data_IF_892473489642
#
_entry.id   IF_892473489642
#
_cell.length_a   1.000
_cell.length_b   1.000
_cell.length_c   1.000
_cell.angle_alpha   90.00
_cell.angle_beta   90.00
_cell.angle_gamma   90.00
#
_symmetry.space_group_name_H-M   'P 1'
#
loop_
_entity.id
_entity.type
_entity.pdbx_description
1 polymer ?
#
# COMPACT_ATOMS: atom_id res chain seq x y z
N UNK A 1 5.99 16.84 0.75
CA UNK A 1 5.06 17.68 -0.23
C UNK A 1 3.62 16.69 0.12
N UNK A 2 3.58 15.10 0.52
CA UNK A 2 2.37 14.51 0.93
C UNK A 2 1.85 14.58 2.05
N UNK A 3 0.83 14.47 2.72
CA UNK A 3 0.39 14.32 4.01
C UNK A 3 0.94 12.83 4.44
N UNK A 4 1.66 12.77 6.15
CA UNK A 4 2.12 11.54 6.47
C UNK A 4 0.86 10.53 6.58
N UNK A 5 -0.47 10.70 6.28
CA UNK A 5 -1.72 9.71 5.73
C UNK A 5 -1.94 9.33 4.83
N UNK A 6 -1.30 9.45 3.81
CA UNK A 6 -1.93 9.73 2.42
C UNK A 6 -2.15 8.46 1.88
N UNK A 7 -1.45 6.69 2.59
CA UNK A 7 -1.79 5.62 1.90
C UNK A 7 -3.10 5.37 2.74
N UNK A 8 -3.49 6.29 3.75
CA UNK A 8 -5.11 5.62 4.58
C UNK A 8 -6.02 6.62 3.93
N UNK A 9 -5.71 7.60 3.29
CA UNK A 9 -6.71 8.63 2.66
C UNK A 9 -6.79 8.33 1.46
N UNK A 10 -5.95 7.24 1.02
CA UNK A 10 -6.34 7.34 -0.89
C UNK A 10 -6.91 5.53 -0.85
N UNK A 11 -6.66 4.80 -0.02
CA UNK A 11 -7.37 3.59 0.36
C UNK A 11 -8.69 3.69 0.85
N UNK A 12 -9.02 4.63 1.25
CA UNK A 12 -10.26 4.97 2.08
C UNK A 12 -11.32 5.16 1.20
N UNK A 13 -10.60 6.04 -0.17
CA UNK A 13 -11.72 6.65 -0.92
C UNK A 13 -11.47 5.47 -2.13
N UNK A 14 -10.25 4.76 -2.54
CA UNK A 14 -10.62 3.48 -3.19
C UNK A 14 -12.15 2.67 -2.34
N UNK A 15 -11.81 2.03 -1.32
CA UNK A 15 -12.80 1.11 -0.90
C UNK A 15 -14.05 1.84 -0.52
N UNK A 16 -14.59 3.28 -0.32
CA UNK A 16 -15.36 4.02 -0.92
C UNK A 16 -16.00 4.13 -2.46
N UNK A 17 -15.09 4.21 -3.46
CA UNK A 17 -15.23 4.32 -4.73
C UNK A 17 -15.56 2.51 -5.31
N UNK A 18 -15.37 1.48 -4.58
CA UNK A 18 -16.07 0.21 -4.99
C UNK A 18 -17.45 -0.18 -3.95
N UNK A 19 -17.59 0.44 -3.23
CA UNK A 19 -18.95 0.44 -2.53
C UNK A 19 -19.93 0.84 -3.15
N UNK A 20 -19.89 2.08 -3.62
CA UNK A 20 -20.74 3.03 -4.42
C UNK A 20 -20.75 2.33 -5.84
N UNK A 21 -19.71 1.75 -6.46
CA UNK A 21 -19.80 1.03 -7.85
C UNK A 21 -20.81 -0.25 -7.48
N UNK A 22 -20.23 -0.91 -6.99
CA UNK A 22 -21.08 -2.36 -6.28
C UNK A 22 -22.66 -2.14 -6.34
N UNK A 23 -22.57 -1.26 -5.26
CA UNK A 23 -24.27 -0.61 -4.75
C UNK A 23 -25.05 -0.40 -5.97
N UNK A 24 -24.31 0.53 -6.97
CA UNK A 24 -25.05 0.76 -8.17
C UNK A 24 -25.47 -0.14 -8.94
N UNK A 25 -24.82 -0.97 -9.08
CA UNK A 25 -24.96 -2.35 -9.84
C UNK A 25 -25.90 -3.37 -9.03
N UNK A 26 -26.65 -3.19 -8.16
CA UNK A 26 -27.06 -4.23 -7.08
C UNK A 26 -26.24 -5.50 -7.66
N UNK A 27 -24.88 -5.38 -6.92
CA UNK A 27 -24.21 -6.35 -6.65
C UNK A 27 -24.22 -6.42 -5.12
N UNK A 28 -23.43 -7.67 -4.56
CA UNK A 28 -23.16 -8.10 -2.95
C UNK A 28 -23.15 -7.00 -2.65
N UNK A 29 -23.47 -6.94 -1.48
CA UNK A 29 -23.14 -5.38 0.11
C UNK A 29 -21.64 -5.85 0.22
N UNK A 30 -20.83 -5.02 -0.05
CA UNK A 30 -19.48 -4.77 0.55
C UNK A 30 -19.27 -3.88 1.69
N UNK A 31 -18.31 -4.86 3.13
CA UNK A 31 -18.27 -3.88 4.05
C UNK A 31 -16.85 -3.25 3.76
N UNK A 32 -16.66 -2.43 3.86
CA UNK A 32 -15.60 -1.63 4.40
C UNK A 32 -15.34 -1.17 5.39
N UNK A 33 -14.06 -1.68 5.61
CA UNK A 33 -13.39 -1.63 7.20
C UNK A 33 -12.51 -0.12 7.14
N UNK A 34 -12.55 0.62 8.05
CA UNK A 34 -11.27 1.19 8.54
C UNK A 34 -10.22 0.78 7.92
N UNK A 35 -9.06 1.54 7.46
CA UNK A 35 -7.71 1.13 7.26
C UNK A 35 -6.69 0.83 8.33
N UNK A 36 -5.74 0.37 8.56
CA UNK A 36 -4.67 0.14 9.09
C UNK A 36 -4.09 1.34 8.96
N UNK A 37 -3.93 2.14 9.56
CA UNK A 37 -3.36 3.47 9.97
C UNK A 37 -1.58 3.14 9.66
N UNK A 38 -1.23 1.79 10.48
CA UNK A 38 0.09 1.82 11.10
C UNK A 38 0.39 0.36 9.97
N UNK A 39 1.63 0.00 9.86
CA UNK A 39 2.18 -0.86 8.97
C UNK A 39 3.39 -1.23 9.20
N UNK A 40 4.22 -2.60 8.63
CA UNK A 40 5.37 -3.07 9.00
C UNK A 40 5.94 -2.30 7.79
N UNK A 41 6.46 -1.15 7.79
CA UNK A 41 7.18 -0.52 7.15
C UNK A 41 8.35 -1.16 5.84
N UNK A 42 8.76 -1.16 4.73
CA UNK A 42 10.41 -1.76 4.72
C UNK A 42 11.30 -0.71 5.26
N UNK A 43 12.40 -1.21 5.13
CA UNK A 43 13.28 -0.97 6.39
C UNK A 43 14.37 0.41 5.73
N UNK A 44 13.79 0.83 4.28
CA UNK A 44 14.10 2.10 3.67
C UNK A 44 14.06 3.52 4.37
N UNK A 45 12.21 2.89 4.92
CA UNK A 45 11.37 4.04 5.35
C UNK A 45 11.78 4.54 6.58
N UNK A 46 12.73 3.99 7.64
CA UNK A 46 13.08 4.13 8.66
C UNK A 46 14.00 5.25 8.99
N UNK A 47 13.38 6.18 9.47
CA UNK A 47 14.47 7.67 9.46
C UNK A 47 13.37 8.50 8.96
N UNK A 48 12.69 8.09 8.53
CA UNK A 48 11.38 9.12 7.51
C UNK A 48 10.44 10.09 8.39
N UNK A 49 10.50 11.29 8.62
CA UNK A 49 9.56 11.54 9.61
C UNK A 49 8.28 11.65 9.11
N UNK A 50 7.44 11.23 10.74
CA UNK A 50 5.89 10.37 10.76
C UNK A 50 5.86 8.90 10.04
N UNK A 51 6.86 7.84 9.49
CA UNK A 51 7.06 6.59 10.35
C UNK A 51 7.21 6.05 11.02
N UNK A 52 6.12 5.44 11.53
CA UNK A 52 6.10 4.71 12.90
C UNK A 52 5.83 3.30 12.10
N UNK A 53 7.24 2.66 12.08
CA UNK A 53 6.86 1.09 11.77
C UNK A 53 6.22 0.51 13.06
N UNK A 54 5.53 -0.49 12.73
CA UNK A 54 5.13 -1.76 13.47
C UNK A 54 5.82 -2.79 13.30
N UNK A 55 6.40 -3.56 13.92
CA UNK A 55 7.28 -4.63 13.89
C UNK A 55 6.27 -5.96 13.09
N UNK A 56 6.80 -6.73 11.96
CA UNK A 56 6.03 -7.24 11.45
C UNK A 56 5.20 -8.41 11.76
N UNK A 57 5.78 -9.33 12.62
CA UNK A 57 4.86 -10.00 13.66
C UNK A 57 3.61 -9.53 14.54
N UNK A 58 3.69 -8.52 14.75
CA UNK A 58 2.67 -7.39 15.19
C UNK A 58 1.75 -7.40 14.51
N UNK A 59 2.05 -6.56 13.91
CA UNK A 59 0.99 -5.97 12.77
C UNK A 59 0.23 -7.48 11.81
N UNK A 60 1.03 -8.39 11.51
CA UNK A 60 0.80 -9.64 10.83
C UNK A 60 -0.50 -10.28 12.08
N UNK A 61 -0.45 -10.28 13.07
CA UNK A 61 -0.90 -10.77 14.38
C UNK A 61 -2.24 -10.37 14.00
N UNK A 62 -1.94 -8.82 14.23
CA UNK A 62 -3.43 -7.69 14.37
C UNK A 62 -4.34 -8.71 13.07
N UNK A 63 -3.58 -8.35 12.20
CA UNK A 63 -4.61 -8.70 10.76
C UNK A 63 -5.50 -10.29 11.28
N UNK A 64 -4.42 -11.08 11.55
CA UNK A 64 -5.14 -11.98 11.60
C UNK A 64 -6.12 -12.05 12.91
N UNK A 65 -6.45 -11.45 13.61
CA UNK A 65 -7.36 -11.57 14.89
C UNK A 65 -8.50 -10.67 14.30
N UNK A 66 -8.17 -9.68 13.54
CA UNK A 66 -9.34 -8.76 12.49
C UNK A 66 -9.60 -9.96 11.58
N UNK A 67 -9.02 -11.15 10.70
CA UNK A 67 -9.83 -11.51 9.77
C UNK A 67 -10.09 -12.79 10.52
N UNK A 68 -10.28 -13.40 11.77
CA UNK A 68 -10.61 -13.77 12.99
C UNK A 68 -12.12 -13.65 12.94
N UNK A 69 -11.99 -12.66 13.90
CA UNK A 69 -13.12 -11.72 13.92
C UNK A 69 -13.65 -11.50 13.00
N UNK A 70 -14.10 -11.31 11.82
CA UNK A 70 -15.01 -10.97 10.64
C UNK A 70 -15.32 -12.43 9.98
N UNK A 71 -14.64 -13.26 10.23
CA UNK A 71 -15.07 -14.76 10.06
C UNK A 71 -15.86 -15.42 10.97
N UNK A 72 -15.54 -15.10 12.09
CA UNK A 72 -17.05 -15.38 13.51
C UNK A 72 -18.33 -14.65 12.30
N UNK A 73 -17.76 -13.30 12.17
CA UNK A 73 -19.36 -12.30 11.92
C UNK A 73 -19.59 -13.21 10.99
N UNK A 74 -19.32 -14.20 10.32
CA UNK A 74 -20.09 -14.23 8.86
C UNK A 74 -19.29 -14.22 7.63
N UNK A 75 -18.43 -13.26 7.58
CA UNK A 75 -18.16 -12.88 6.47
C UNK A 75 -16.62 -13.94 6.03
N UNK A 76 -16.95 -14.44 5.00
CA UNK A 76 -16.21 -15.58 4.35
C UNK A 76 -15.71 -15.11 3.57
N UNK A 77 -15.55 -13.93 2.69
CA UNK A 77 -15.17 -13.67 1.65
C UNK A 77 -14.44 -12.39 2.41
N UNK A 78 -13.17 -12.04 1.92
CA UNK A 78 -12.16 -11.13 2.70
C UNK A 78 -11.35 -10.56 1.63
N UNK A 79 -11.18 -9.37 1.34
CA UNK A 79 -10.27 -9.04 0.79
C UNK A 79 -9.97 -8.09 1.27
N UNK A 80 -8.00 -8.16 1.15
CA UNK A 80 -7.02 -7.47 1.72
C UNK A 80 -6.61 -6.36 0.64
N UNK A 81 -6.91 -5.04 0.90
CA UNK A 81 -6.48 -4.17 -0.65
C UNK A 81 -5.60 -3.43 0.08
N UNK A 82 -4.10 -3.35 -0.64
CA UNK A 82 -3.10 -2.79 -0.24
C UNK A 82 -2.79 -1.99 -1.00
N UNK A 83 -1.94 -0.93 -0.24
CA UNK A 83 -1.49 1.06 -0.88
C UNK A 83 -0.44 1.10 -0.39
N UNK A 84 0.67 -0.09 0.17
CA UNK A 84 1.99 0.62 0.55
C UNK A 84 2.41 -0.92 -0.05
N UNK A 85 4.01 -0.11 0.23
CA UNK A 85 5.09 -1.43 -0.42
C UNK A 85 5.05 -2.78 0.71
N UNK A 86 4.45 -2.99 1.89
CA UNK A 86 4.46 -4.42 2.36
C UNK A 86 3.68 -5.47 1.91
N UNK A 87 3.66 -5.59 0.86
CA UNK A 87 2.23 -6.73 0.31
C UNK A 87 2.54 -7.75 0.99
N UNK A 88 4.05 -8.51 1.38
CA UNK A 88 4.60 -9.67 1.59
C UNK A 88 4.01 -9.98 3.21
N UNK A 89 3.95 -8.97 3.72
CA UNK A 89 3.38 -9.08 5.61
C UNK A 89 1.84 -9.78 5.15
N UNK A 90 1.08 -8.77 4.43
CA UNK A 90 -0.04 -8.92 3.96
C UNK A 90 -0.14 -11.02 3.50
N UNK A 91 0.52 -11.28 2.82
CA UNK A 91 0.38 -12.38 2.20
C UNK A 91 0.46 -13.51 2.78
N UNK A 92 1.72 -13.00 3.98
CA UNK A 92 1.87 -13.77 5.16
C UNK A 92 0.68 -14.13 6.33
N UNK A 93 -0.19 -12.86 6.32
CA UNK A 93 -0.99 -13.19 7.20
C UNK A 93 -1.53 -14.16 6.71
N UNK A 94 -2.60 -14.11 5.66
CA UNK A 94 -3.32 -15.24 4.80
C UNK A 94 -2.98 -16.56 5.28
N UNK A 95 -1.71 -16.74 4.86
CA UNK A 95 -1.14 -17.85 4.99
C UNK A 95 -1.13 -18.56 6.46
N UNK A 96 -0.67 -17.77 6.88
CA UNK A 96 -0.69 -17.94 8.56
C UNK A 96 -2.08 -18.03 9.44
N UNK A 97 -3.30 -17.31 8.96
CA UNK A 97 -4.41 -17.20 8.84
C UNK A 97 -4.93 -19.04 9.02
N UNK A 98 -4.88 -19.57 7.28
CA UNK A 98 -5.14 -20.66 7.12
C UNK A 98 -4.46 -21.62 7.71
N UNK A 99 -3.31 -22.14 7.89
CA UNK A 99 -2.30 -22.53 8.73
C UNK A 99 -2.85 -23.48 9.92
N UNK A 100 -3.25 -21.92 11.16
CA UNK A 100 -3.90 -21.95 12.20
C UNK A 100 -5.49 -22.54 12.20
N UNK A 101 -6.26 -21.78 11.55
CA UNK A 101 -7.23 -22.16 11.87
C UNK A 101 -8.65 -23.65 10.59
N UNK A 102 -7.72 -23.42 9.40
CA UNK A 102 -7.96 -24.27 8.30
C UNK A 102 -9.65 -23.76 7.95
N UNK A 103 -9.92 -22.28 8.31
CA UNK A 103 -11.39 -22.03 7.85
C UNK A 103 -11.90 -21.69 6.61
N UNK A 104 -12.72 -22.42 5.88
CA UNK A 104 -13.60 -22.50 4.36
C UNK A 104 -13.93 -20.52 4.19
N UNK A 105 -13.19 -20.50 3.31
CA UNK A 105 -13.39 -19.07 3.04
C UNK A 105 -13.10 -18.51 1.51
N UNK A 106 -12.99 -17.38 1.00
CA UNK A 106 -11.69 -16.65 0.08
C UNK A 106 -10.71 -15.72 1.05
N UNK A 107 -10.10 -15.36 0.64
CA UNK A 107 -8.76 -14.74 1.37
C UNK A 107 -8.14 -13.94 0.47
N UNK A 108 -8.34 -13.04 -0.15
CA UNK A 108 -7.39 -12.44 -1.03
C UNK A 108 -6.33 -11.26 -0.64
N UNK A 109 -5.29 -10.97 -1.43
CA UNK A 109 -5.11 -9.76 -1.25
C UNK A 109 -4.83 -8.99 -2.47
N UNK A 110 -5.55 -8.00 -2.90
CA UNK A 110 -5.07 -7.19 -4.12
C UNK A 110 -4.23 -5.48 -3.79
N UNK A 111 -3.21 -5.83 -4.64
CA UNK A 111 -2.65 -4.53 -5.27
C UNK A 111 -2.95 -4.20 -5.70
N UNK A 112 -4.15 -2.43 -5.18
CA UNK A 112 -4.56 -1.61 -6.42
C UNK A 112 -4.10 -1.50 -7.55
N UNK A 113 -2.62 -1.20 -7.64
CA UNK A 113 -1.74 -0.91 -8.40
C UNK A 113 -1.75 -1.57 -9.55
N UNK A 114 -1.70 -3.18 -9.18
CA UNK A 114 -1.32 -3.82 -10.04
C UNK A 114 -3.07 -4.04 -10.93
N UNK A 115 -3.83 -3.64 -10.30
CA UNK A 115 -5.30 -3.33 -10.91
C UNK A 115 -5.14 -2.95 -12.11
N UNK A 116 -4.89 -1.31 -12.06
CA UNK A 116 -4.51 -0.56 -12.80
C UNK A 116 -3.28 -0.52 -13.88
N UNK A 117 -2.45 -1.12 -13.78
CA UNK A 117 -0.80 -1.08 -14.28
C UNK A 117 -0.66 -0.01 -15.06
N UNK A 118 -2.10 0.42 -16.65
CA UNK A 118 -1.63 1.68 -17.25
C UNK A 118 -1.53 2.74 -16.92
N UNK A 119 -2.12 2.92 -15.73
CA UNK A 119 -1.72 3.97 -14.74
C UNK A 119 -0.68 4.31 -14.11
N UNK A 120 0.36 3.16 -13.64
CA UNK A 120 1.77 3.22 -12.96
C UNK A 120 2.85 2.65 -13.62
N UNK A 121 2.88 2.82 -15.29
CA UNK A 121 3.75 2.47 -15.72
C UNK A 121 4.39 3.76 -16.80
N UNK A 122 5.94 4.30 -16.51
CA UNK A 122 6.24 4.71 -17.57
C UNK A 122 5.45 4.92 -19.22
N UNK A 123 5.53 6.06 -19.66
CA UNK A 123 5.14 6.20 -20.82
C UNK A 123 5.96 5.29 -22.20
N UNK A 124 7.40 5.31 -22.44
CA UNK A 124 8.01 4.29 -22.26
C UNK A 124 7.73 2.90 -22.42
N UNK A 125 6.75 2.02 -21.07
CA UNK A 125 6.68 1.11 -20.95
C UNK A 125 5.02 0.90 -21.40
N UNK A 126 4.46 2.01 -22.07
CA UNK A 126 2.64 1.94 -22.79
C UNK A 126 2.13 2.34 -21.59
N UNK A 127 2.57 2.80 -20.50
CA UNK A 127 1.61 3.71 -19.26
C UNK A 127 1.61 5.21 -19.45
N UNK A 128 1.42 6.27 -18.58
CA UNK A 128 0.92 7.44 -18.56
C UNK A 128 1.52 8.18 -17.59
N UNK A 129 2.88 7.96 -16.98
CA UNK A 129 3.98 8.54 -16.45
C UNK A 129 5.16 8.64 -17.03
N UNK A 130 5.55 10.01 -16.87
CA UNK A 130 6.96 10.52 -17.21
C UNK A 130 8.01 9.64 -15.98
N UNK A 131 7.50 9.62 -14.92
CA UNK A 131 8.24 8.98 -13.77
C UNK A 131 8.31 7.48 -13.57
N UNK A 132 9.27 6.98 -12.97
CA UNK A 132 8.79 5.21 -12.50
C UNK A 132 7.88 5.54 -10.87
N UNK A 133 7.26 4.92 -10.96
CA UNK A 133 6.70 4.37 -9.45
C UNK A 133 7.50 3.84 -8.54
N UNK A 134 7.62 4.96 -7.47
CA UNK A 134 8.84 4.47 -6.76
C UNK A 134 7.47 5.06 -5.07
N UNK A 135 7.49 6.21 -4.75
CA UNK A 135 7.25 6.93 -3.54
C UNK A 135 7.49 8.26 -3.92
N UNK A 136 6.39 8.71 -2.99
CA UNK A 136 5.88 10.39 -3.35
C UNK A 136 6.21 10.96 -4.88
N UNK A 137 5.86 9.82 -5.59
CA UNK A 137 5.93 10.42 -6.94
C UNK A 137 5.05 11.22 -7.83
N UNK A 138 5.13 10.87 -9.25
CA UNK A 138 4.15 11.45 -10.12
C UNK A 138 2.69 11.13 -9.82
N UNK A 139 2.58 9.70 -9.60
CA UNK A 139 1.63 8.65 -9.43
C UNK A 139 0.58 9.03 -8.01
N UNK A 140 1.23 9.13 -6.84
CA UNK A 140 1.00 9.25 -5.55
C UNK A 140 0.26 10.87 -5.61
N UNK A 141 1.21 11.88 -5.95
CA UNK A 141 1.02 13.33 -5.79
C UNK A 141 -0.25 13.52 -6.60
N UNK A 142 -0.14 13.41 -7.98
CA UNK A 142 -1.40 13.12 -8.46
C UNK A 142 -2.50 12.85 -8.02
N UNK A 143 -2.42 11.71 -7.68
CA UNK A 143 -4.26 11.55 -6.74
C UNK A 143 -3.88 11.83 -5.43
N UNK A 144 -3.13 12.42 -4.90
CA UNK A 144 -3.35 13.57 -3.68
C UNK A 144 -3.99 14.92 -4.04
N UNK A 145 -3.33 15.35 -5.33
CA UNK A 145 -3.53 16.54 -5.87
C UNK A 145 -5.29 16.12 -6.17
N UNK A 146 -5.90 14.91 -6.49
CA UNK A 146 -7.25 15.29 -7.07
C UNK A 146 -8.17 14.73 -6.03
N UNK A 147 -7.63 14.24 -4.73
CA UNK A 147 -8.10 13.28 -3.53
C UNK A 147 -8.41 14.44 -2.71
N UNK A 148 -7.67 14.91 -2.32
CA UNK A 148 -6.86 16.14 -1.07
C UNK A 148 -6.31 17.04 -1.38
N UNK A 149 -6.53 17.93 -1.99
CA UNK A 149 -5.87 19.19 -2.57
C UNK A 149 -5.09 19.77 -1.71
N UNK A 150 -6.10 20.36 -0.72
CA UNK A 150 -5.92 21.03 0.62
C UNK A 150 -4.80 20.76 1.28
N UNK A 151 -4.37 19.01 1.58
CA UNK A 151 -3.14 18.46 2.32
C UNK A 151 -2.37 18.57 1.38
N UNK A 152 -1.94 18.48 0.07
CA UNK A 152 -0.59 18.53 -0.64
C UNK A 152 -0.43 20.40 -0.79
N UNK A 153 1.09 20.23 -0.65
CA UNK A 153 1.70 21.22 -0.41
C UNK A 153 2.93 21.04 -1.46
N UNK A 154 2.94 21.14 -2.41
CA UNK A 154 3.89 21.12 -3.49
C UNK A 154 5.48 22.45 -3.52
N UNK A 155 5.15 23.03 -2.29
CA UNK A 155 6.32 24.25 -1.90
C UNK A 155 7.46 22.86 -0.96
N UNK A 156 7.52 22.11 -0.90
CA UNK A 156 7.75 20.78 -0.31
C UNK A 156 8.19 19.90 -1.72
N UNK A 157 7.60 19.56 -2.93
CA UNK A 157 7.75 19.05 -3.48
C UNK A 157 9.48 19.26 -4.28
N UNK A 158 10.53 18.19 -4.06
CA UNK A 158 11.97 18.16 -4.58
C UNK A 158 11.91 16.80 -5.66
N UNK A 159 12.76 17.33 -6.68
CA UNK A 159 13.16 16.38 -7.82
C UNK A 159 14.16 15.43 -6.84
N UNK A 160 13.86 14.30 -6.77
CA UNK A 160 14.66 13.44 -6.17
C UNK A 160 14.77 11.84 -7.12
N UNK A 161 15.95 11.61 -7.09
CA UNK A 161 17.07 10.23 -8.31
C UNK A 161 17.29 9.52 -6.91
N UNK A 162 16.04 8.44 -6.64
CA UNK A 162 17.23 7.18 -5.68
C UNK A 162 18.35 6.51 -6.39
N UNK A 163 19.12 6.78 -5.94
CA UNK A 163 20.77 6.09 -6.48
C UNK A 163 20.81 4.48 -6.04
N UNK A 164 20.41 3.46 -7.18
CA UNK A 164 20.79 2.12 -6.88
C UNK A 164 22.45 2.14 -6.45
N UNK A 165 22.26 1.03 -5.25
CA UNK A 165 23.90 1.13 -4.71
C UNK A 165 23.72 -0.35 -5.07
N UNK A 166 23.41 -1.04 -6.08
CA UNK A 166 23.36 -2.79 -6.57
C UNK A 166 23.34 -2.31 -7.91
N UNK A 167 24.28 -3.40 -8.19
CA UNK A 167 24.53 -2.89 -10.25
C UNK A 167 23.09 -3.77 -10.71
N UNK A 168 22.71 -2.99 -11.53
CA UNK A 168 21.60 -3.32 -12.63
C UNK A 168 21.43 -5.17 -12.62
N UNK A 169 20.66 -5.88 -12.46
CA UNK A 169 20.21 -6.94 -12.51
C UNK A 169 20.70 -8.03 -12.15
N UNK A 170 20.91 -7.21 -10.54
CA UNK A 170 21.05 -8.14 -8.82
C UNK A 170 19.36 -8.93 -8.68
N UNK A 171 19.95 -9.59 -8.20
CA UNK A 171 18.62 -10.57 -7.64
C UNK A 171 17.52 -10.05 -6.55
N UNK A 172 18.40 -9.29 -5.42
CA UNK A 172 18.34 -8.58 -4.03
C UNK A 172 17.00 -7.27 -4.39
N UNK A 173 15.78 -7.61 -4.80
CA UNK A 173 14.97 -6.42 -5.40
C UNK A 173 14.20 -5.85 -4.01
N UNK A 174 14.16 -7.51 -3.37
CA UNK A 174 12.90 -7.05 -2.36
C UNK A 174 13.16 -6.59 -0.93
N UNK A 175 14.63 -6.66 -0.48
CA UNK A 175 15.10 -6.30 0.89
C UNK A 175 16.18 -5.85 -0.08
N UNK A 176 17.00 -5.05 -0.41
CA UNK A 176 18.16 -4.45 -0.16
C UNK A 176 19.31 -3.97 1.16
N UNK A 177 19.49 -5.00 1.76
CA UNK A 177 20.32 -5.19 3.07
C UNK A 177 21.08 -4.42 3.10
N UNK A 178 21.43 -3.01 1.87
CA UNK A 178 22.53 -2.00 1.85
C UNK A 178 21.80 -0.51 1.87
N UNK A 179 20.39 -0.49 1.70
CA UNK A 179 19.77 0.33 1.80
C UNK A 179 19.69 0.78 2.52
N UNK A 180 19.96 2.14 2.78
CA UNK A 180 20.00 2.99 4.59
C UNK A 180 18.57 3.56 4.32
N UNK A 181 17.76 4.17 4.97
CA UNK A 181 17.08 4.92 5.38
C UNK A 181 17.76 6.45 4.47
N UNK A 182 17.13 6.79 3.53
CA UNK A 182 18.22 8.11 2.49
C UNK A 182 18.13 9.47 4.07
N UNK A 183 19.07 9.98 3.49
CA UNK A 183 19.07 11.05 4.65
C UNK A 183 17.85 12.18 3.81
N UNK A 184 17.10 12.95 4.77
CA UNK A 184 16.34 14.43 4.41
C UNK A 184 16.59 14.74 3.70
N UNK A 185 17.74 14.98 3.43
CA UNK A 185 18.69 16.12 2.36
C UNK A 185 18.69 15.40 1.33
N UNK A 186 18.76 13.76 0.87
CA UNK A 186 18.91 13.40 -0.18
C UNK A 186 17.79 13.11 -1.08
N UNK A 187 16.42 13.90 -0.25
CA UNK A 187 15.11 13.37 -1.08
C UNK A 187 14.60 12.44 -1.23
N UNK A 188 13.68 11.46 -0.24
CA UNK A 188 12.79 10.69 -0.63
C UNK A 188 11.29 11.59 -0.17
#
# INVERSE_FOLDING_TARGET
HLPSASDTLYVSQILEGVRRYTAKRGAAVNLALTPLNYGSHPYHHMGMPGTIPIRENVAREFLIDVMLGLWNDGFRKQILINNHGHLWMLESAIQQFQKRYHLPGIFRVIDWHRAVREFFRTTEKGGKWDTNFVHADESETSLGLLLHPEMVDMRYAVDTEGKSYLPEGHFDKSVDPFSRPSRWSEGE
#
